data_IF_022315708092
#
_entry.id   IF_022315708092
#
_cell.length_a   1.000
_cell.length_b   1.000
_cell.length_c   1.000
_cell.angle_alpha   90.00
_cell.angle_beta   90.00
_cell.angle_gamma   90.00
#
_symmetry.space_group_name_H-M   'P 1'
#
loop_
_entity.id
_entity.type
_entity.pdbx_description
1 polymer ?
#
# COMPACT_ATOMS: atom_id res chain seq x y z
N UNK A 1 13.68 1.64 -1.09
CA UNK A 1 12.42 1.73 -1.56
C UNK A 1 12.44 1.54 -3.77
N UNK A 2 13.43 1.92 -4.62
CA UNK A 2 13.63 1.96 -5.76
C UNK A 2 13.08 0.50 -6.14
N UNK A 3 14.08 -0.41 -5.29
CA UNK A 3 13.83 -1.78 -6.01
C UNK A 3 12.78 -2.81 -5.25
N UNK A 4 11.39 -1.91 -4.46
CA UNK A 4 10.46 -2.58 -4.75
C UNK A 4 9.76 -2.03 -6.48
N UNK A 5 9.78 -1.25 -7.17
CA UNK A 5 9.31 -0.56 -8.40
C UNK A 5 9.15 -1.97 -8.98
N UNK A 6 7.89 -2.16 -9.79
CA UNK A 6 7.77 -3.64 -10.53
C UNK A 6 9.04 -2.79 -12.08
N UNK A 7 9.89 -2.69 -12.42
CA UNK A 7 10.12 -2.41 -13.56
C UNK A 7 11.40 -2.97 -13.79
N UNK A 8 12.18 -3.20 -15.48
CA UNK A 8 13.31 -3.90 -15.21
C UNK A 8 14.65 -3.59 -14.54
N UNK A 9 15.34 -4.37 -14.31
CA UNK A 9 16.35 -4.62 -13.17
C UNK A 9 17.67 -3.65 -13.25
N UNK A 10 17.78 -2.77 -14.89
CA UNK A 10 18.26 -2.00 -15.53
C UNK A 10 17.82 -0.88 -14.96
N UNK A 11 16.67 -0.08 -15.10
CA UNK A 11 15.66 0.73 -14.33
C UNK A 11 15.93 0.98 -13.18
N UNK A 12 15.74 -0.07 -12.44
CA UNK A 12 16.46 0.44 -10.94
C UNK A 12 17.32 0.61 -10.77
N UNK A 13 18.43 0.02 -11.17
CA UNK A 13 20.12 0.80 -11.20
C UNK A 13 20.28 2.03 -11.93
N UNK A 14 19.41 2.37 -12.83
CA UNK A 14 19.58 3.39 -13.36
C UNK A 14 18.58 5.01 -12.02
N UNK A 15 17.64 4.27 -12.05
CA UNK A 15 17.02 5.31 -10.43
C UNK A 15 18.02 5.07 -9.58
N UNK A 16 18.54 4.24 -9.32
CA UNK A 16 19.34 4.47 -8.07
C UNK A 16 20.94 4.91 -8.26
N UNK A 17 20.99 5.55 -9.79
CA UNK A 17 22.29 6.51 -10.08
C UNK A 17 21.32 7.51 -9.55
N UNK A 18 20.44 8.25 -10.13
CA UNK A 18 19.75 8.75 -10.05
C UNK A 18 19.54 9.85 -8.93
N UNK A 19 19.04 9.02 -7.66
CA UNK A 19 19.51 9.44 -6.24
C UNK A 19 20.58 9.81 -5.62
N UNK A 20 21.31 9.11 -6.37
CA UNK A 20 22.74 8.99 -5.67
C UNK A 20 23.16 10.50 -6.13
N UNK A 21 22.74 11.24 -7.45
CA UNK A 21 23.43 12.20 -8.15
C UNK A 21 24.73 11.59 -9.41
N UNK A 22 24.49 11.00 -9.29
CA UNK A 22 25.71 9.98 -9.91
C UNK A 22 25.97 9.89 -11.09
N UNK A 23 24.68 10.06 -11.86
CA UNK A 23 24.66 10.28 -13.73
C UNK A 23 25.72 11.27 -14.32
N UNK A 24 26.26 11.31 -15.69
CA UNK A 24 27.00 11.37 -16.05
C UNK A 24 26.51 12.63 -16.75
N UNK A 25 26.04 13.62 -15.83
CA UNK A 25 25.34 14.72 -16.72
C UNK A 25 26.68 15.79 -17.28
N UNK A 26 26.36 16.33 -18.19
CA UNK A 26 27.35 17.33 -18.66
C UNK A 26 28.18 18.46 -17.81
N UNK A 27 27.17 18.69 -16.81
CA UNK A 27 28.03 19.73 -15.63
C UNK A 27 28.91 18.52 -14.53
N UNK A 28 28.23 17.50 -14.58
CA UNK A 28 29.45 16.59 -13.99
C UNK A 28 30.82 16.17 -14.49
N UNK A 29 30.28 15.81 -15.60
CA UNK A 29 31.95 15.65 -16.62
C UNK A 29 32.64 16.81 -16.78
N UNK A 30 32.06 17.99 -16.95
CA UNK A 30 32.91 19.27 -16.87
C UNK A 30 33.81 19.84 -15.94
N UNK A 31 33.28 19.22 -14.51
CA UNK A 31 34.13 19.02 -13.05
C UNK A 31 35.36 18.40 -13.67
N UNK A 32 35.35 17.56 -14.45
CA UNK A 32 36.75 16.30 -14.71
C UNK A 32 37.23 16.08 -15.62
N UNK A 33 36.57 16.40 -17.01
CA UNK A 33 37.24 16.85 -18.37
C UNK A 33 37.37 18.19 -18.55
N UNK A 34 38.65 18.97 -18.59
CA UNK A 34 38.79 20.40 -19.65
C UNK A 34 38.33 20.52 -20.62
N UNK A 35 37.74 21.90 -21.08
CA UNK A 35 37.09 21.95 -22.16
C UNK A 35 35.22 21.16 -22.66
N UNK A 36 34.93 20.21 -21.59
CA UNK A 36 33.95 19.96 -21.95
C UNK A 36 32.62 21.17 -21.77
N UNK A 37 32.02 21.48 -22.22
CA UNK A 37 30.93 22.29 -21.67
C UNK A 37 29.85 21.76 -20.78
N UNK A 38 29.09 22.13 -19.97
CA UNK A 38 28.10 22.23 -18.81
C UNK A 38 26.95 22.53 -19.19
N UNK A 39 26.36 22.99 -20.59
CA UNK A 39 25.10 23.60 -21.04
C UNK A 39 24.34 22.39 -21.67
N UNK A 40 23.08 22.11 -21.42
CA UNK A 40 22.09 21.22 -21.67
C UNK A 40 21.75 21.22 -23.29
N UNK A 41 22.31 20.14 -24.11
CA UNK A 41 22.01 20.14 -25.22
C UNK A 41 20.86 20.22 -25.70
N UNK A 42 20.13 19.81 -24.86
CA UNK A 42 18.30 19.71 -25.30
C UNK A 42 18.19 21.02 -25.76
N UNK A 43 18.29 22.09 -24.48
CA UNK A 43 17.26 23.01 -24.46
C UNK A 43 18.12 24.58 -24.72
N UNK A 44 19.25 24.38 -24.71
CA UNK A 44 20.40 25.33 -24.22
C UNK A 44 20.50 26.22 -23.14
N UNK A 45 19.75 26.14 -22.75
CA UNK A 45 19.11 27.47 -21.86
C UNK A 45 19.42 27.02 -20.03
N UNK A 46 20.82 26.52 -20.00
CA UNK A 46 21.08 26.37 -18.59
C UNK A 46 22.48 24.76 -18.44
N UNK A 47 23.02 24.72 -17.05
CA UNK A 47 23.76 24.14 -17.18
C UNK A 47 23.46 22.65 -16.86
N UNK A 48 23.34 21.65 -17.31
CA UNK A 48 23.21 20.24 -17.25
C UNK A 48 22.99 19.42 -16.14
N UNK A 49 22.36 20.18 -15.35
CA UNK A 49 22.56 19.41 -14.01
C UNK A 49 21.20 18.13 -13.63
N UNK A 50 21.38 17.11 -12.86
CA UNK A 50 20.15 16.19 -12.78
C UNK A 50 18.86 17.24 -12.30
N UNK A 51 18.68 18.22 -11.52
CA UNK A 51 17.57 18.90 -11.16
C UNK A 51 17.27 19.63 -13.01
N UNK A 52 18.04 20.44 -13.75
CA UNK A 52 18.00 20.24 -14.97
C UNK A 52 17.36 19.62 -15.98
N UNK A 53 17.95 18.01 -15.61
CA UNK A 53 17.52 17.30 -16.86
C UNK A 53 15.81 16.80 -16.71
N UNK A 54 15.51 16.34 -15.00
CA UNK A 54 14.45 15.48 -14.90
C UNK A 54 13.43 16.51 -14.08
N UNK A 55 13.52 17.92 -14.37
CA UNK A 55 12.78 18.85 -13.95
C UNK A 55 12.51 19.76 -14.50
N UNK A 56 13.70 20.75 -14.76
CA UNK A 56 13.44 22.06 -15.55
C UNK A 56 13.17 22.05 -17.38
N UNK A 57 14.15 21.21 -17.33
CA UNK A 57 14.69 21.20 -19.01
C UNK A 57 13.30 20.81 -19.68
N UNK A 58 13.30 21.74 -20.97
CA UNK A 58 12.36 21.45 -21.79
C UNK A 58 11.39 20.13 -22.18
N UNK A 59 12.77 19.09 -22.12
CA UNK A 59 12.20 17.70 -22.36
C UNK A 59 11.53 17.02 -21.34
N UNK A 60 11.91 17.45 -19.95
CA UNK A 60 11.08 17.30 -18.92
C UNK A 60 9.80 17.33 -18.33
N UNK A 61 9.81 18.79 -19.13
CA UNK A 61 8.31 19.42 -18.73
C UNK A 61 7.25 19.06 -20.12
N UNK A 62 7.84 18.19 -21.30
CA UNK A 62 6.86 17.50 -22.14
C UNK A 62 6.35 16.26 -21.13
N UNK A 63 7.14 15.83 -20.78
CA UNK A 63 6.42 14.54 -19.80
C UNK A 63 5.73 14.86 -18.47
N UNK A 64 6.03 15.61 -17.91
CA UNK A 64 5.39 16.54 -16.07
C UNK A 64 4.30 16.86 -16.70
N UNK A 65 4.25 17.76 -17.84
CA UNK A 65 3.16 18.33 -18.29
C UNK A 65 2.10 17.05 -18.88
N UNK A 66 2.40 16.33 -19.67
CA UNK A 66 1.49 15.18 -20.42
C UNK A 66 0.87 14.39 -18.92
N UNK A 67 1.96 13.84 -18.05
CA UNK A 67 1.16 13.24 -16.76
C UNK A 67 0.61 13.89 -16.11
N UNK A 68 0.88 15.33 -15.58
CA UNK A 68 -0.17 16.16 -15.12
C UNK A 68 -1.59 16.31 -15.31
N UNK A 69 -1.60 16.46 -17.05
CA UNK A 69 -3.11 16.28 -17.62
C UNK A 69 -3.33 14.88 -17.66
N UNK A 70 -2.76 13.32 -17.51
CA UNK A 70 -2.91 12.40 -17.73
C UNK A 70 -3.74 11.63 -16.57
N UNK A 71 -3.02 12.26 -15.27
CA UNK A 71 -3.60 11.75 -14.23
C UNK A 71 -4.45 12.66 -13.51
N UNK A 72 -4.38 13.78 -14.07
CA UNK A 72 -5.84 14.99 -13.34
C UNK A 72 -5.04 15.71 -11.66
N UNK A 73 -3.46 15.34 -11.96
CA UNK A 73 -2.59 16.03 -11.29
C UNK A 73 -1.98 17.58 -11.42
N UNK A 74 -2.87 18.63 -10.89
CA UNK A 74 -2.87 20.06 -10.51
C UNK A 74 -1.57 20.38 -9.97
N UNK A 75 -1.04 21.28 -10.60
CA UNK A 75 0.50 21.73 -10.41
C UNK A 75 1.61 20.86 -10.21
N UNK A 76 1.61 19.69 -10.67
CA UNK A 76 2.46 18.48 -10.55
C UNK A 76 4.14 19.99 -11.81
N UNK A 77 3.95 20.49 -12.74
CA UNK A 77 5.10 21.35 -13.06
C UNK A 77 5.24 22.57 -12.42
N UNK A 78 3.99 23.04 -11.54
CA UNK A 78 4.21 24.44 -11.40
C UNK A 78 4.77 24.13 -9.47
N UNK A 79 5.29 23.53 -8.95
CA UNK A 79 5.79 23.07 -8.02
C UNK A 79 7.15 24.39 -7.97
N UNK A 80 7.48 25.06 -7.43
CA UNK A 80 8.83 25.74 -7.55
C UNK A 80 9.83 25.11 -6.47
N UNK A 81 9.95 23.94 -6.39
CA UNK A 81 10.71 22.76 -5.53
C UNK A 81 12.04 21.88 -6.45
N UNK A 82 12.69 22.11 -5.59
CA UNK A 82 13.99 20.93 -6.03
C UNK A 82 13.35 19.63 -7.03
N UNK A 83 13.79 18.82 -7.57
CA UNK A 83 14.00 17.40 -7.61
C UNK A 83 14.03 16.46 -7.14
N UNK A 84 13.47 15.49 -6.84
CA UNK A 84 13.12 15.01 -5.52
C UNK A 84 12.34 13.41 -5.58
N UNK A 85 13.32 12.73 -6.53
CA UNK A 85 12.85 11.52 -6.87
C UNK A 85 12.03 10.66 -5.86
N UNK A 86 12.17 10.99 -4.39
CA UNK A 86 11.11 9.96 -3.01
C UNK A 86 10.35 10.91 -3.12
N UNK A 87 9.99 11.93 -3.10
CA UNK A 87 8.72 12.72 -3.47
C UNK A 87 7.87 12.50 -4.57
N UNK A 88 8.41 12.28 -5.80
CA UNK A 88 7.59 11.88 -6.92
C UNK A 88 6.78 10.48 -6.67
N UNK A 89 7.91 9.48 -6.26
CA UNK A 89 7.28 7.70 -6.11
C UNK A 89 6.48 8.18 -5.26
N UNK A 90 5.79 8.73 -4.42
CA UNK A 90 5.46 8.75 -3.02
C UNK A 90 3.91 9.70 -3.25
N UNK A 91 3.68 10.22 -4.35
CA UNK A 91 2.69 11.00 -4.85
C UNK A 91 1.51 10.19 -4.34
N UNK A 92 1.10 9.23 -4.51
CA UNK A 92 0.00 8.38 -3.88
C UNK A 92 0.04 7.79 -2.38
N UNK A 93 -0.88 7.81 -1.80
CA UNK A 93 -0.85 7.37 -0.34
C UNK A 93 -1.62 5.76 -0.80
N UNK A 94 -2.38 5.27 -1.60
CA UNK A 94 -3.46 4.91 -2.05
C UNK A 94 -2.19 3.57 -2.40
N UNK A 95 -2.39 2.16 -1.96
CA UNK A 95 -1.19 0.81 -2.48
C UNK A 95 -1.59 0.90 -3.70
N UNK A 96 -2.74 0.77 -4.26
CA UNK A 96 -2.89 0.14 -5.62
C UNK A 96 -2.39 1.48 -6.78
N UNK A 97 -2.37 2.39 -6.78
CA UNK A 97 -2.25 3.67 -7.11
C UNK A 97 -0.94 3.77 -7.64
N UNK A 98 -0.20 3.76 -6.08
CA UNK A 98 0.98 4.17 -5.96
C UNK A 98 2.14 3.24 -6.27
N UNK A 99 1.62 1.71 -6.37
CA UNK A 99 2.30 1.01 -7.13
C UNK A 99 2.42 1.33 -8.94
N UNK A 100 1.17 1.31 -9.55
CA UNK A 100 0.99 1.40 -10.92
C UNK A 100 1.94 3.21 -11.59
N UNK A 101 1.46 4.44 -10.04
CA UNK A 101 2.50 5.69 -10.17
C UNK A 101 3.90 5.34 -10.44
N UNK A 102 4.31 4.91 -9.76
CA UNK A 102 6.27 4.15 -9.41
C UNK A 102 6.27 4.20 -10.72
N UNK A 103 6.21 3.00 -11.51
CA UNK A 103 6.31 2.27 -12.46
C UNK A 103 6.45 3.96 -13.99
N UNK A 104 5.24 4.56 -13.94
CA UNK A 104 4.90 5.36 -14.74
C UNK A 104 6.46 6.41 -14.66
N UNK A 105 5.91 6.83 -13.09
CA UNK A 105 7.52 7.92 -13.05
C UNK A 105 8.82 7.09 -13.33
N UNK A 106 8.83 5.80 -12.89
CA UNK A 106 10.25 5.10 -13.65
C UNK A 106 10.50 5.14 -15.07
N UNK A 107 9.33 5.17 -15.55
CA UNK A 107 9.14 5.05 -17.52
C UNK A 107 9.46 6.63 -17.81
N UNK A 108 9.05 7.46 -17.35
CA UNK A 108 9.04 9.08 -17.84
C UNK A 108 10.62 9.40 -17.89
N UNK A 109 11.18 9.38 -16.42
CA UNK A 109 12.69 9.77 -16.33
C UNK A 109 13.49 8.74 -16.96
N UNK A 110 13.27 7.42 -17.42
CA UNK A 110 14.16 6.81 -18.15
C UNK A 110 13.61 7.09 -19.67
N UNK A 111 12.65 7.68 -19.94
CA UNK A 111 12.44 8.25 -21.47
C UNK A 111 13.29 9.78 -21.53
N UNK A 112 13.31 10.51 -20.82
CA UNK A 112 14.01 11.51 -21.06
C UNK A 112 15.57 11.29 -20.41
N UNK A 113 15.97 10.51 -20.47
CA UNK A 113 17.21 10.03 -20.26
C UNK A 113 17.84 9.25 -21.52
N UNK A 114 17.09 9.20 -22.04
CA UNK A 114 17.76 8.08 -23.36
C UNK A 114 17.05 9.01 -24.70
N UNK A 115 16.20 10.09 -24.66
CA UNK A 115 16.05 10.85 -25.50
C UNK A 115 17.25 11.68 -25.21
N UNK A 116 17.60 11.93 -24.06
CA UNK A 116 18.91 12.94 -24.53
C UNK A 116 20.18 12.26 -24.58
N UNK A 117 20.51 10.84 -23.75
CA UNK A 117 21.51 10.33 -24.98
C UNK A 117 21.19 9.86 -26.28
N UNK A 118 20.24 9.88 -27.04
CA UNK A 118 19.91 10.01 -28.31
C UNK A 118 20.18 11.08 -29.19
N UNK A 119 20.16 12.11 -28.71
CA UNK A 119 20.39 13.52 -28.85
C UNK A 119 21.72 13.98 -28.89
N UNK A 120 22.71 13.08 -28.09
CA UNK A 120 24.32 13.67 -27.95
C UNK A 120 25.13 12.33 -29.04
N UNK A 121 24.53 11.18 -29.05
CA UNK A 121 25.42 10.07 -29.88
C UNK A 121 24.77 10.13 -30.98
N UNK A 122 23.46 9.91 -30.92
CA UNK A 122 22.84 9.17 -32.43
C UNK A 122 22.22 10.87 -32.97
N UNK A 123 22.39 12.14 -32.40
CA UNK A 123 22.60 13.11 -33.18
C UNK A 123 20.56 13.43 -33.46
N UNK A 124 19.97 12.72 -33.14
CA UNK A 124 18.72 12.40 -33.05
C UNK A 124 17.65 13.58 -32.63
N UNK A 125 17.20 14.39 -32.32
CA UNK A 125 15.81 14.86 -31.79
C UNK A 125 14.35 14.62 -31.64
N UNK A 126 14.29 13.67 -30.94
CA UNK A 126 12.89 13.08 -30.83
C UNK A 126 11.52 14.37 -30.65
N UNK A 127 10.25 14.04 -31.54
CA UNK A 127 9.61 14.85 -31.69
C UNK A 127 8.59 14.18 -30.15
N UNK A 128 7.67 15.43 -29.57
CA UNK A 128 6.87 15.46 -28.29
C UNK A 128 5.90 14.33 -28.52
N UNK A 129 5.41 14.07 -29.79
CA UNK A 129 4.43 12.75 -29.42
C UNK A 129 5.02 11.68 -29.32
N UNK A 130 5.93 11.00 -30.76
CA UNK A 130 6.92 10.56 -30.25
C UNK A 130 7.39 9.71 -28.78
N UNK A 131 7.88 10.66 -28.23
CA UNK A 131 8.21 10.58 -26.72
C UNK A 131 6.81 10.55 -25.65
N UNK A 132 5.74 10.92 -25.90
CA UNK A 132 5.01 10.26 -25.20
C UNK A 132 4.24 8.84 -25.45
N UNK A 133 4.50 8.15 -26.77
CA UNK A 133 4.03 7.67 -27.28
C UNK A 133 5.38 6.23 -26.74
N UNK A 134 6.43 6.84 -26.81
CA UNK A 134 7.33 5.78 -25.96
C UNK A 134 7.18 5.04 -24.43
N UNK A 135 6.55 6.27 -23.92
CA UNK A 135 6.35 6.34 -22.18
C UNK A 135 5.33 5.14 -22.12
N UNK A 136 4.37 5.36 -23.09
CA UNK A 136 2.83 4.02 -22.99
C UNK A 136 3.55 3.28 -23.53
N UNK A 137 4.45 2.44 -24.30
CA UNK A 137 5.24 1.34 -24.64
C UNK A 137 5.60 0.97 -23.02
N UNK A 138 6.63 1.31 -22.84
CA UNK A 138 7.16 1.46 -21.49
C UNK A 138 6.35 0.54 -20.63
N UNK A 139 5.35 1.43 -20.52
CA UNK A 139 4.56 1.09 -19.11
C UNK A 139 3.55 -0.08 -19.46
N UNK A 140 3.09 -0.27 -20.57
CA UNK A 140 2.21 -1.64 -21.17
C UNK A 140 3.92 -2.86 -21.34
N UNK A 141 4.59 -2.82 -22.01
CA UNK A 141 5.70 -3.36 -21.88
C UNK A 141 6.42 -4.00 -20.41
N UNK A 142 6.45 -3.28 -19.48
CA UNK A 142 7.19 -3.58 -17.88
C UNK A 142 5.90 -4.33 -17.26
N UNK A 143 4.47 -3.13 -16.97
CA UNK A 143 3.56 -3.89 -16.56
C UNK A 143 3.04 -4.92 -16.86
N UNK A 144 2.83 -4.75 -17.68
CA UNK A 144 1.95 -6.53 -18.13
C UNK A 144 3.48 -7.85 -18.14
N UNK A 145 4.39 -7.44 -17.90
CA UNK A 145 6.00 -8.39 -17.60
C UNK A 145 5.61 -8.85 -16.33
N UNK A 146 5.22 -7.14 -15.51
CA UNK A 146 5.15 -7.23 -13.79
C UNK A 146 3.89 -8.01 -13.18
N UNK A 147 2.49 -8.22 -14.16
CA UNK A 147 1.58 -8.78 -13.70
C UNK A 147 0.24 -7.40 -13.11
N UNK A 148 0.98 -6.29 -13.57
CA UNK A 148 0.38 -5.52 -13.11
C UNK A 148 -1.04 -4.93 -13.62
N UNK A 149 -1.36 -5.12 -14.91
CA UNK A 149 -2.49 -4.74 -15.32
C UNK A 149 -2.09 -4.73 -17.01
N UNK A 150 -3.54 -5.14 -17.87
CA UNK A 150 -3.16 -5.22 -19.66
C UNK A 150 -3.29 -4.05 -19.60
N UNK A 151 -2.74 -2.87 -19.57
CA UNK A 151 -2.35 -1.41 -19.89
C UNK A 151 -3.00 -1.27 -21.34
N UNK A 152 -2.84 -1.90 -22.47
CA UNK A 152 -3.09 -1.95 -23.67
C UNK A 152 -4.26 -2.37 -24.03
N UNK A 153 -5.10 -3.38 -23.35
CA UNK A 153 -6.19 -3.40 -23.59
C UNK A 153 -7.34 -2.46 -22.68
N UNK A 154 -7.22 -1.97 -22.02
CA UNK A 154 -8.05 -1.28 -21.15
C UNK A 154 -8.41 0.34 -21.58
N UNK A 155 -9.25 0.67 -22.45
CA UNK A 155 -9.63 1.96 -22.63
C UNK A 155 -9.77 2.83 -21.67
N UNK A 156 -9.92 2.60 -20.61
CA UNK A 156 -9.98 3.37 -19.52
C UNK A 156 -9.13 3.74 -18.97
N UNK A 157 -7.90 2.92 -19.33
CA UNK A 157 -5.94 3.51 -18.79
C UNK A 157 -5.89 4.70 -19.41
N UNK A 158 -6.30 5.31 -21.33
CA UNK A 158 -6.04 6.39 -22.08
C UNK A 158 -6.77 7.15 -21.49
N UNK A 159 -7.67 7.49 -20.81
CA UNK A 159 -8.69 8.32 -20.66
C UNK A 159 -8.68 8.95 -19.36
N UNK A 160 -9.01 7.71 -17.81
CA UNK A 160 -8.80 8.13 -16.68
C UNK A 160 -7.82 6.74 -16.21
N UNK A 161 -6.79 7.31 -15.47
CA UNK A 161 -6.16 5.69 -15.60
C UNK A 161 -6.04 5.64 -14.03
N UNK A 162 -6.36 6.45 -13.12
CA UNK A 162 -6.81 5.96 -11.79
C UNK A 162 -8.08 5.89 -11.48
N UNK A 163 -9.03 6.01 -12.51
CA UNK A 163 -10.38 5.67 -12.78
C UNK A 163 -10.48 3.88 -12.82
N UNK A 164 -9.24 3.50 -13.95
CA UNK A 164 -9.25 2.28 -14.22
C UNK A 164 -8.43 1.38 -13.53
N UNK A 165 -7.32 1.82 -12.58
CA UNK A 165 -6.63 1.38 -11.81
C UNK A 165 -7.76 1.02 -10.08
N UNK A 166 -8.60 2.05 -10.03
CA UNK A 166 -9.79 1.57 -8.96
C UNK A 166 -10.53 0.85 -9.25
N UNK A 167 -11.11 0.52 -10.46
CA UNK A 167 -11.79 -0.22 -10.86
C UNK A 167 -11.37 -1.90 -10.78
N UNK A 168 -10.14 -2.20 -11.26
CA UNK A 168 -9.16 -3.14 -11.10
C UNK A 168 -9.26 -3.53 -9.84
N UNK A 169 -8.99 -2.73 -8.78
CA UNK A 169 -8.34 -3.06 -7.62
C UNK A 169 -9.84 -3.34 -7.00
N UNK A 170 -11.03 -2.80 -7.26
CA UNK A 170 -12.18 -2.94 -6.68
C UNK A 170 -12.76 -4.24 -6.84
N UNK A 171 -12.61 -4.67 -8.53
CA UNK A 171 -12.92 -6.33 -9.10
C UNK A 171 -11.97 -7.29 -8.35
N UNK A 172 -10.68 -7.05 -8.20
CA UNK A 172 -9.86 -8.01 -7.53
C UNK A 172 -10.50 -8.38 -5.94
N UNK A 173 -10.36 -7.19 -5.17
CA UNK A 173 -10.88 -7.50 -3.61
C UNK A 173 -12.69 -8.03 -4.14
N UNK A 174 -13.27 -7.76 -5.16
CA UNK A 174 -14.76 -8.54 -4.52
C UNK A 174 -14.56 -9.79 -4.97
N UNK A 175 -14.12 -9.95 -6.37
CA UNK A 175 -13.54 -11.88 -6.68
C UNK A 175 -12.95 -12.23 -4.94
N UNK A 176 -11.85 -11.84 -4.96
CA UNK A 176 -11.37 -12.24 -3.94
C UNK A 176 -11.99 -13.17 -2.38
N UNK A 177 -13.15 -11.69 -2.08
CA UNK A 177 -13.38 -11.99 -0.76
C UNK A 177 -14.62 -12.51 -1.29
N UNK A 178 -15.45 -12.59 -2.57
CA UNK A 178 -16.79 -13.38 -2.18
C UNK A 178 -16.33 -14.45 -3.02
N UNK A 179 -14.59 -15.39 -3.09
CA UNK A 179 -14.27 -16.60 -3.02
C UNK A 179 -14.08 -17.70 -2.18
N UNK A 180 -13.45 -16.28 -0.74
CA UNK A 180 -13.97 -16.79 0.84
C UNK A 180 -14.84 -17.03 1.22
N UNK A 181 -16.15 -15.93 0.57
CA UNK A 181 -17.21 -16.52 1.36
C UNK A 181 -18.29 -17.28 0.73
N UNK A 182 -17.78 -17.81 -0.55
CA UNK A 182 -18.19 -19.20 -0.85
C UNK A 182 -18.07 -20.54 -0.26
N UNK A 183 -17.07 -20.34 0.40
CA UNK A 183 -16.13 -21.57 1.50
C UNK A 183 -16.04 -21.54 2.96
N UNK A 184 -16.41 -20.30 3.70
CA UNK A 184 -16.42 -20.36 4.79
C UNK A 184 -17.96 -19.41 4.99
N UNK A 185 -18.45 -19.43 6.43
CA UNK A 185 -19.48 -19.25 7.00
C UNK A 185 -19.39 -18.06 7.44
N UNK A 186 -18.26 -17.51 8.05
CA UNK A 186 -18.16 -16.21 8.13
C UNK A 186 -16.54 -16.00 7.74
N UNK A 187 -16.24 -14.51 7.24
CA UNK A 187 -14.99 -14.38 6.64
C UNK A 187 -14.01 -12.66 7.13
N UNK A 188 -13.17 -13.12 8.12
CA UNK A 188 -12.87 -12.11 8.80
C UNK A 188 -11.23 -11.29 7.98
N UNK A 189 -11.00 -9.90 7.78
CA UNK A 189 -9.60 -9.23 7.99
C UNK A 189 -9.01 -8.55 8.96
N UNK A 190 -8.32 -9.15 9.46
CA UNK A 190 -7.54 -7.94 10.76
C UNK A 190 -6.44 -7.49 10.28
N UNK A 191 -5.64 -6.54 11.18
CA UNK A 191 -4.45 -5.83 11.05
C UNK A 191 -4.23 -5.77 12.46
N UNK A 192 -2.66 -4.99 12.87
CA UNK A 192 -2.47 -4.71 13.92
C UNK A 192 -1.40 -3.34 13.51
N UNK A 193 -1.19 -2.23 13.76
CA UNK A 193 -0.70 -1.08 13.73
C UNK A 193 0.28 -0.63 14.82
N UNK A 194 1.11 -0.35 14.95
CA UNK A 194 2.11 -0.21 15.88
C UNK A 194 2.61 1.55 15.38
N UNK A 195 2.63 2.66 16.21
CA UNK A 195 2.52 3.71 15.52
C UNK A 195 2.91 4.96 17.20
N UNK A 196 3.19 6.27 16.58
CA UNK A 196 3.39 6.97 17.65
C UNK A 196 2.11 7.90 17.69
N UNK A 197 0.94 7.74 18.93
CA UNK A 197 -0.06 8.06 18.68
C UNK A 197 0.08 10.13 19.68
N UNK A 198 -1.32 10.48 19.60
CA UNK A 198 -1.32 11.75 19.84
C UNK A 198 -0.77 12.29 20.52
N UNK A 199 -0.63 11.56 21.98
CA UNK A 199 0.58 12.05 22.99
C UNK A 199 1.69 11.83 22.87
N UNK A 200 2.30 11.20 21.59
CA UNK A 200 3.80 11.17 21.35
C UNK A 200 4.38 10.00 21.83
N UNK A 201 3.39 9.09 22.93
CA UNK A 201 3.98 7.66 23.07
C UNK A 201 3.72 6.62 21.74
N UNK A 202 4.22 5.22 21.83
CA UNK A 202 3.96 4.29 21.42
C UNK A 202 3.21 4.11 21.11
N UNK A 203 2.20 3.38 20.64
CA UNK A 203 0.70 2.82 21.42
C UNK A 203 0.38 1.70 20.30
N UNK A 204 0.21 0.47 20.48
CA UNK A 204 -0.83 0.00 19.43
C UNK A 204 -1.82 -0.27 18.96
N UNK A 205 -2.74 -0.21 17.78
CA UNK A 205 -3.56 -0.16 17.42
C UNK A 205 -4.14 -1.94 16.63
N UNK A 206 -5.16 -1.49 16.90
CA UNK A 206 -5.89 -3.48 16.66
C UNK A 206 -7.11 -2.89 15.48
N UNK A 207 -7.46 -3.90 14.45
CA UNK A 207 -8.81 -3.03 13.51
C UNK A 207 -8.92 -4.53 12.39
N UNK A 208 -10.24 -4.77 12.42
CA UNK A 208 -11.14 -5.81 11.54
C UNK A 208 -12.01 -5.66 11.73
N UNK A 209 -12.36 -6.81 10.98
CA UNK A 209 -14.22 -6.54 10.44
C UNK A 209 -14.45 -8.06 10.22
N UNK A 210 -15.59 -8.33 10.45
CA UNK A 210 -16.03 -9.94 10.34
C UNK A 210 -17.61 -9.96 9.40
N UNK A 211 -17.29 -10.65 8.42
CA UNK A 211 -18.71 -10.81 7.46
C UNK A 211 -19.04 -11.98 7.90
N UNK A 212 -20.79 -12.67 7.20
CA UNK A 212 -21.19 -13.68 6.93
C UNK A 212 -20.71 -13.82 5.33
N UNK A 213 -21.23 -14.95 4.92
CA UNK A 213 -21.28 -15.85 3.74
C UNK A 213 -22.18 -14.83 2.50
N UNK A 214 -23.07 -14.08 3.17
CA UNK A 214 -23.61 -12.86 2.52
C UNK A 214 -23.25 -11.69 1.57
N UNK A 215 -22.16 -11.24 3.07
CA UNK A 215 -21.22 -10.17 2.97
C UNK A 215 -21.78 -9.03 4.01
N UNK A 216 -22.52 -9.95 4.85
CA UNK A 216 -23.00 -8.91 5.79
C UNK A 216 -22.36 -8.55 6.76
N UNK A 217 -21.84 -7.05 6.84
CA UNK A 217 -21.11 -7.06 7.92
C UNK A 217 -21.59 -7.44 9.45
N UNK A 218 -21.13 -8.49 10.26
CA UNK A 218 -21.88 -9.12 11.51
C UNK A 218 -20.54 -8.38 12.52
N UNK A 219 -19.62 -8.11 12.67
CA UNK A 219 -18.58 -7.14 13.45
C UNK A 219 -17.40 -6.02 12.91
N UNK A 220 -17.26 -4.78 13.18
CA UNK A 220 -16.16 -4.11 12.73
C UNK A 220 -16.00 -3.61 14.53
N UNK A 221 -14.29 -3.75 14.56
CA UNK A 221 -13.79 -3.10 15.29
C UNK A 221 -12.32 -2.31 15.22
N UNK A 222 -12.19 -1.35 16.25
CA UNK A 222 -11.02 -0.30 15.61
C UNK A 222 -10.80 -0.15 17.08
N UNK A 223 -9.87 -0.30 17.77
CA UNK A 223 -9.36 0.45 19.32
C UNK A 223 -7.83 0.26 19.83
N UNK A 224 -7.60 0.94 20.62
CA UNK A 224 -5.58 0.62 21.26
C UNK A 224 -6.19 -0.59 22.08
N UNK A 225 -4.04 -0.91 21.66
CA UNK A 225 -3.51 -2.49 22.02
C UNK A 225 -2.09 -2.07 22.84
N UNK A 226 -2.24 -2.53 24.50
CA UNK A 226 -0.92 -2.32 24.86
C UNK A 226 0.02 -3.70 24.08
N UNK A 227 0.25 -3.36 23.19
CA UNK A 227 1.65 -4.37 22.76
C UNK A 227 2.86 -3.89 23.14
N UNK A 228 4.09 -4.26 22.50
CA UNK A 228 5.35 -3.77 23.16
C UNK A 228 5.78 -3.95 20.94
N UNK A 229 5.51 -4.46 20.27
CA UNK A 229 5.76 -4.82 18.72
C UNK A 229 4.86 -4.88 18.04
N UNK A 230 5.13 -4.36 16.50
CA UNK A 230 4.10 -4.65 15.52
C UNK A 230 3.66 -6.38 15.22
N UNK A 231 4.52 -6.78 15.60
CA UNK A 231 4.41 -8.49 15.68
C UNK A 231 3.21 -8.65 16.63
N UNK A 232 3.56 -8.13 17.72
CA UNK A 232 2.64 -8.17 18.78
C UNK A 232 1.04 -7.76 18.75
N UNK A 233 1.06 -6.97 17.88
CA UNK A 233 -0.27 -6.07 17.32
C UNK A 233 -1.02 -6.92 16.61
N UNK A 234 -0.28 -7.78 15.40
CA UNK A 234 -0.98 -8.65 14.88
C UNK A 234 -1.54 -9.78 15.63
N UNK A 235 -1.17 -10.22 16.47
CA UNK A 235 -1.68 -11.33 17.00
C UNK A 235 -2.28 -10.74 17.96
N UNK A 236 -2.11 -9.67 18.69
CA UNK A 236 -3.74 -9.29 19.59
C UNK A 236 -4.89 -9.41 18.73
N UNK A 237 -4.60 -8.59 17.15
CA UNK A 237 -5.77 -8.35 16.40
C UNK A 237 -6.41 -9.68 16.16
N UNK A 238 -6.22 -11.02 16.16
CA UNK A 238 -6.27 -12.15 15.68
C UNK A 238 -7.23 -12.90 17.17
N UNK A 239 -5.82 -12.79 18.03
CA UNK A 239 -6.84 -13.12 19.58
C UNK A 239 -8.06 -12.59 19.90
N UNK A 240 -8.13 -10.59 19.76
CA UNK A 240 -9.26 -10.11 19.76
C UNK A 240 -10.47 -10.59 19.27
N UNK A 241 -10.61 -10.91 18.21
CA UNK A 241 -11.35 -12.02 17.18
C UNK A 241 -12.21 -12.79 17.32
N UNK A 242 -11.13 -14.24 17.65
CA UNK A 242 -11.08 -15.47 18.39
C UNK A 242 -11.96 -15.64 19.16
N UNK A 243 -11.87 -14.62 20.65
CA UNK A 243 -12.11 -14.20 21.44
C UNK A 243 -13.51 -13.64 21.88
N UNK A 244 -13.79 -13.00 20.53
CA UNK A 244 -15.39 -12.45 20.19
C UNK A 244 -16.08 -13.69 19.72
N UNK A 245 -15.55 -14.44 18.66
CA UNK A 245 -16.39 -15.53 17.91
C UNK A 245 -16.57 -16.50 19.22
N UNK A 246 -16.15 -17.01 20.03
CA UNK A 246 -16.09 -18.08 20.53
C UNK A 246 -17.05 -17.82 21.67
N UNK A 247 -17.09 -16.06 22.45
CA UNK A 247 -18.47 -15.20 23.17
C UNK A 247 -19.74 -15.39 22.57
N UNK A 248 -19.58 -15.27 21.43
CA UNK A 248 -20.94 -15.76 20.87
C UNK A 248 -21.41 -16.90 19.93
N UNK A 249 -20.82 -17.74 20.31
CA UNK A 249 -21.06 -19.47 19.70
C UNK A 249 -20.77 -19.25 18.21
N UNK A 250 -20.37 -18.52 17.29
CA UNK A 250 -20.09 -18.71 16.27
C UNK A 250 -18.82 -19.57 15.79
N UNK A 251 -18.07 -19.82 16.74
CA UNK A 251 -17.00 -21.01 16.61
C UNK A 251 -17.18 -22.23 16.32
N UNK A 252 -18.80 -22.55 16.22
CA UNK A 252 -19.68 -24.26 15.88
C UNK A 252 -19.37 -24.21 13.83
N UNK A 253 -19.38 -22.47 13.64
CA UNK A 253 -19.37 -22.76 12.10
C UNK A 253 -18.16 -22.35 11.27
N UNK A 254 -17.92 -22.89 9.90
CA UNK A 254 -16.10 -22.50 9.16
C UNK A 254 -15.87 -21.07 9.29
N UNK A 255 -15.09 -20.97 10.40
CA UNK A 255 -14.59 -19.63 9.89
C UNK A 255 -13.18 -18.80 9.50
N UNK A 256 -12.99 -18.06 8.67
CA UNK A 256 -11.12 -17.67 8.16
C UNK A 256 -11.36 -16.08 8.69
N UNK A 257 -9.75 -16.18 9.26
CA UNK A 257 -9.73 -14.78 9.87
C UNK A 257 -8.56 -14.60 8.76
N UNK A 258 -8.14 -13.82 8.19
CA UNK A 258 -7.31 -13.07 7.28
C UNK A 258 -6.13 -11.89 7.65
N UNK A 259 -5.41 -12.14 7.71
CA UNK A 259 -4.16 -11.18 7.89
C UNK A 259 -2.87 -10.87 7.20
N UNK A 260 -2.52 -9.54 7.16
CA UNK A 260 -1.33 -9.90 5.97
C UNK A 260 0.11 -9.53 6.27
N UNK A 261 0.25 -10.61 7.97
CA UNK A 261 1.41 -10.96 8.56
C UNK A 261 1.60 -12.55 8.31
N UNK A 262 2.53 -12.35 7.39
CA UNK A 262 3.10 -14.51 7.06
C UNK A 262 3.64 -14.75 8.46
N UNK A 263 4.55 -13.73 9.09
CA UNK A 263 5.52 -14.11 10.15
C UNK A 263 4.13 -14.67 11.25
N UNK A 264 3.22 -13.93 11.69
CA UNK A 264 1.95 -14.40 12.62
C UNK A 264 1.60 -15.54 12.24
N UNK A 265 0.99 -15.75 10.61
CA UNK A 265 -0.09 -16.47 9.98
C UNK A 265 0.51 -18.05 10.48
N UNK A 266 1.96 -18.00 9.82
CA UNK A 266 2.73 -19.07 9.87
C UNK A 266 2.93 -19.88 12.13
N UNK A 267 2.95 -18.60 12.51
CA UNK A 267 3.08 -19.22 13.64
C UNK A 267 1.27 -19.75 15.01
N UNK A 268 0.60 -18.98 14.23
CA UNK A 268 -0.61 -19.78 14.43
C UNK A 268 -0.74 -21.18 14.03
N UNK A 269 0.08 -21.65 13.09
CA UNK A 269 -0.24 -22.99 12.38
C UNK A 269 0.87 -23.92 12.69
N UNK A 270 2.02 -23.19 13.36
CA UNK A 270 2.84 -24.00 13.87
C UNK A 270 2.93 -23.88 15.85
N UNK A 271 2.26 -22.99 16.31
CA UNK A 271 2.12 -23.22 17.37
C UNK A 271 2.79 -21.91 18.07
N UNK A 272 1.90 -21.11 18.48
CA UNK A 272 2.13 -19.59 18.50
C UNK A 272 2.95 -19.79 19.99
N UNK A 273 2.95 -20.00 20.98
CA UNK A 273 3.83 -20.36 22.39
C UNK A 273 5.19 -20.16 21.89
N UNK A 274 5.80 -21.10 20.78
CA UNK A 274 6.90 -21.34 20.66
C UNK A 274 7.92 -19.89 19.73
N UNK A 275 6.67 -19.17 18.50
CA UNK A 275 7.25 -17.52 18.13
C UNK A 275 6.80 -16.54 19.09
N UNK A 276 6.07 -16.77 19.58
CA UNK A 276 5.55 -15.51 20.86
C UNK A 276 5.11 -15.77 22.31
N UNK A 277 6.33 -16.10 22.88
CA UNK A 277 5.94 -16.70 24.36
C UNK A 277 5.25 -15.99 25.63
N UNK A 278 5.24 -14.87 25.16
CA UNK A 278 4.38 -13.85 25.86
C UNK A 278 2.63 -13.96 25.39
N UNK A 279 2.16 -14.30 24.65
CA UNK A 279 1.08 -14.17 24.00
C UNK A 279 0.48 -16.01 24.13
N UNK A 280 0.58 -16.44 25.38
CA UNK A 280 0.00 -17.83 25.78
C UNK A 280 -1.45 -18.19 24.65
N UNK A 281 -2.18 -18.35 23.99
CA UNK A 281 -3.00 -19.23 23.60
C UNK A 281 -3.84 -19.90 24.49
N UNK A 282 -4.79 -19.62 25.07
CA UNK A 282 -5.99 -20.50 26.05
C UNK A 282 -6.26 -21.61 25.90
N UNK A 283 -6.60 -22.68 26.20
CA UNK A 283 -7.01 -24.24 25.46
C UNK A 283 -8.08 -23.72 24.70
N UNK A 284 -8.97 -22.86 24.87
CA UNK A 284 -10.51 -23.08 24.13
C UNK A 284 -9.97 -22.43 22.73
N UNK A 285 -8.72 -21.32 22.42
CA UNK A 285 -8.60 -20.99 21.45
C UNK A 285 -7.69 -22.20 20.70
N UNK A 286 -7.05 -22.50 21.41
CA UNK A 286 -6.06 -23.73 20.35
C UNK A 286 -6.56 -25.41 20.72
N UNK A 287 -7.90 -25.18 20.73
CA UNK A 287 -9.13 -26.15 20.04
C UNK A 287 -9.63 -26.11 19.08
N UNK A 288 -9.60 -24.73 18.94
CA UNK A 288 -11.05 -23.77 17.97
C UNK A 288 -10.01 -23.84 16.03
N UNK A 289 -8.59 -22.99 16.61
CA UNK A 289 -8.17 -23.17 16.01
C UNK A 289 -8.12 -24.43 15.07
N UNK A 290 -7.78 -24.11 13.57
CA UNK A 290 -7.57 -25.35 12.32
C UNK A 290 -8.99 -26.77 12.75
N UNK A 291 -9.60 -26.02 13.31
CA UNK A 291 -10.86 -27.20 13.39
C UNK A 291 -12.23 -26.50 13.37
N UNK A 292 -12.29 -25.15 13.64
CA UNK A 292 -13.39 -24.42 13.06
C UNK A 292 -12.93 -23.21 12.72
N UNK A 293 -12.09 -22.15 13.34
CA UNK A 293 -11.08 -20.99 12.99
C UNK A 293 -9.82 -21.45 12.02
N UNK A 294 -9.92 -21.00 10.95
CA UNK A 294 -8.87 -21.26 9.86
C UNK A 294 -7.74 -20.03 10.00
N UNK A 295 -6.59 -19.46 10.51
CA UNK A 295 -6.29 -18.32 9.70
C UNK A 295 -5.18 -18.15 8.81
N UNK A 296 -5.46 -17.09 7.76
CA UNK A 296 -4.70 -17.39 6.67
C UNK A 296 -4.33 -16.20 6.04
N UNK A 297 -2.95 -15.93 5.14
CA UNK A 297 -2.34 -15.31 4.57
C UNK A 297 -3.25 -14.04 3.67
N UNK A 298 -3.10 -13.07 3.47
CA UNK A 298 -3.43 -12.14 2.48
C UNK A 298 -2.75 -11.28 2.27
N UNK A 299 -2.24 -10.82 1.03
CA UNK A 299 -1.90 -9.78 0.39
C UNK A 299 -1.64 -8.49 0.71
N UNK A 300 -1.89 -7.49 1.13
CA UNK A 300 -1.70 -6.11 2.14
C UNK A 300 -3.05 -5.34 1.15
N UNK A 301 -2.66 -5.73 -0.26
CA UNK A 301 -3.87 -4.60 -1.21
C UNK A 301 -5.13 -5.66 -0.61
N UNK A 302 -5.06 -6.23 -0.31
CA UNK A 302 -6.53 -6.91 0.10
C UNK A 302 -6.67 -6.42 1.64
N UNK A 303 -5.80 -6.71 2.62
CA UNK A 303 -6.40 -6.19 3.62
C UNK A 303 -6.63 -4.89 4.23
N UNK A 304 -6.75 -3.98 3.13
CA UNK A 304 -6.52 -2.32 2.89
C UNK A 304 -7.73 -1.87 4.45
N UNK A 305 -8.71 -2.00 4.37
CA UNK A 305 -9.69 -1.94 5.19
C UNK A 305 -9.75 -2.23 6.97
N UNK A 306 -8.80 -3.69 7.05
CA UNK A 306 -8.48 -3.67 8.64
C UNK A 306 -7.19 -2.77 8.70
N UNK A 307 -6.17 -2.46 8.06
CA UNK A 307 -4.91 -1.57 8.08
C UNK A 307 -5.65 -0.08 7.94
N UNK A 308 -6.72 0.55 7.74
CA UNK A 308 -7.08 1.75 7.98
C UNK A 308 -7.68 1.81 9.34
N UNK A 309 -8.24 0.65 9.91
CA UNK A 309 -9.29 0.71 11.32
C UNK A 309 -7.94 0.30 12.20
N UNK A 310 -6.69 -0.78 12.11
CA UNK A 310 -5.80 -0.69 12.95
C UNK A 310 -5.11 0.59 13.32
N UNK A 311 -4.48 1.41 12.32
CA UNK A 311 -3.88 2.81 12.96
C UNK A 311 -4.57 4.08 13.16
N UNK A 312 -5.96 3.89 12.85
CA UNK A 312 -7.14 4.83 13.53
C UNK A 312 -7.01 4.15 15.04
N UNK A 313 -6.96 2.63 15.39
CA UNK A 313 -6.92 2.28 16.52
C UNK A 313 -5.83 2.95 17.18
N UNK A 314 -5.05 2.80 16.61
CA UNK A 314 -3.75 3.94 17.68
C UNK A 314 -4.28 5.18 18.17
N UNK A 315 -4.96 5.84 17.56
CA UNK A 315 -5.36 7.18 18.16
C UNK A 315 -6.62 7.28 18.69
N UNK A 316 -7.40 5.92 19.46
CA UNK A 316 -8.75 5.74 20.54
C UNK A 316 -7.96 5.55 21.32
N UNK A 317 -8.92 6.36 22.45
CA UNK A 317 -9.13 6.00 23.95
C UNK A 317 -9.70 4.93 24.48
N UNK A 318 -10.02 4.35 23.89
CA UNK A 318 -11.41 2.91 24.10
C UNK A 318 -11.46 2.15 22.52
N UNK A 319 -11.53 1.02 22.67
CA UNK A 319 -11.77 -0.21 21.84
C UNK A 319 -13.37 0.13 21.42
N UNK A 320 -13.91 0.24 20.00
CA UNK A 320 -14.77 0.74 19.63
C UNK A 320 -15.09 -1.00 18.43
N UNK A 321 -16.30 -1.70 19.37
CA UNK A 321 -16.97 -2.60 17.98
C UNK A 321 -18.55 -1.87 18.14
N UNK A 322 -18.80 -2.12 17.04
CA UNK A 322 -20.28 -2.54 16.02
C UNK A 322 -20.42 -3.43 15.84
N UNK A 323 -21.55 -4.02 16.17
CA UNK A 323 -22.37 -5.46 15.82
C UNK A 323 -23.65 -5.22 14.93
N UNK A 324 -23.48 -5.58 14.05
CA UNK A 324 -24.15 -4.92 12.57
C UNK A 324 -25.41 -5.95 12.12
N UNK A 325 -26.23 -6.75 12.90
CA UNK A 325 -27.50 -7.77 12.58
C UNK A 325 -28.15 -8.26 13.42
N UNK A 326 -29.18 -7.67 13.45
CA UNK A 326 -30.39 -8.51 14.20
C UNK A 326 -30.64 -9.77 14.07
N UNK A 327 -29.80 -10.28 14.61
CA UNK A 327 -29.78 -12.02 14.72
C UNK A 327 -29.36 -12.69 15.76
N UNK A 328 -28.72 -11.99 17.00
CA UNK A 328 -28.31 -12.22 17.99
C UNK A 328 -29.73 -12.24 19.42
N UNK A 329 -30.40 -13.29 19.24
CA UNK A 329 -30.93 -13.47 20.36
C UNK A 329 -30.90 -12.04 21.98
N UNK A 330 -31.61 -11.14 22.06
CA UNK A 330 -31.71 -9.98 23.19
C UNK A 330 -31.28 -11.09 24.52
N UNK A 331 -31.28 -12.28 24.31
CA UNK A 331 -30.94 -13.09 25.78
C UNK A 331 -29.15 -13.60 25.95
N UNK A 332 -28.49 -13.23 24.72
CA UNK A 332 -27.00 -13.67 24.89
C UNK A 332 -26.51 -12.33 24.94
N UNK A 333 -27.32 -11.15 25.18
CA UNK A 333 -26.34 -9.83 25.66
C UNK A 333 -26.53 -9.68 27.75
N UNK A 334 -26.69 -10.58 27.98
CA UNK A 334 -27.00 -10.11 29.08
C UNK A 334 -26.14 -11.12 30.20
N UNK A 335 -25.03 -11.88 29.41
CA UNK A 335 -24.02 -12.38 30.57
C UNK A 335 -22.72 -11.30 30.76
N UNK A 336 -22.27 -9.85 30.19
CA UNK A 336 -21.31 -8.92 30.18
C UNK A 336 -21.01 -7.87 31.47
N UNK A 337 -22.52 -8.12 32.36
CA UNK A 337 -22.29 -7.09 33.49
C UNK A 337 -22.66 -7.36 34.87
N UNK A 338 -21.62 -7.77 34.64
CA UNK A 338 -21.63 -8.12 36.73
C UNK A 338 -20.24 -8.41 37.16
N UNK A 339 -19.45 -7.07 37.67
CA UNK A 339 -18.64 -7.52 38.36
C UNK A 339 -18.06 -5.91 39.01
N UNK A 340 -18.66 -5.04 39.34
CA UNK A 340 -19.02 -3.36 40.03
C UNK A 340 -17.25 -3.72 41.10
N UNK A 341 -17.01 -2.46 41.53
CA UNK A 341 -18.01 -1.59 42.19
C UNK A 341 -17.89 -0.43 41.77
N UNK A 342 -18.91 0.55 41.56
CA UNK A 342 -19.39 1.96 41.86
C UNK A 342 -17.88 2.82 42.60
N UNK A 343 -17.99 4.02 42.69
CA UNK A 343 -18.33 5.54 42.95
C UNK A 343 -17.85 6.55 41.57
N UNK A 344 -19.08 6.94 41.90
CA UNK A 344 -19.68 8.44 42.20
C UNK A 344 -18.65 9.62 42.70
N UNK A 345 -18.90 10.14 41.52
CA UNK A 345 -18.78 11.95 41.67
C UNK A 345 -18.71 12.98 40.61
N UNK A 346 -19.36 13.70 40.47
CA UNK A 346 -19.02 14.82 39.34
C UNK A 346 -17.79 15.73 39.59
N UNK A 347 -17.04 16.38 38.27
CA UNK A 347 -16.78 17.23 38.11
C UNK A 347 -16.01 17.14 36.15
#
# INVERSE_FOLDING_TARGET
MIWKIKAPPKILAFLWKLQWNILPTRLFISYRIPGVSSICPWCEDGCESIHHIFWECTLAQWGWNYLGKWWNISGLVHRRGIFSLSKLLNLFAQASLKEIWKLIVAAVLWTIWLARNDLIFGKHKIQEKCFVNIIHIRIDKWGSAAGLMDFGADPLWRVNPSGAVAIRHHKILNTFWRFKRDQFDYVAAVDGAWGLADDFSYKGGIGGYLQDSSGKLVLIFSGPVNSISAQDTEVEAILFLINWMINLNLDFKRAVICSDSSVVVNAFNEGISVKFPVQALDFSHQMKINSSIFIQFVPRNLNERADELAKKGIHRSNLLQKVVGSSISREDLHVSLSAGPSSLESV
#
